data_IF_824215164942
#
_entry.id   IF_824215164942
#
_cell.length_a   1.000
_cell.length_b   1.000
_cell.length_c   1.000
_cell.angle_alpha   90.00
_cell.angle_beta   90.00
_cell.angle_gamma   90.00
#
_symmetry.space_group_name_H-M   'P 1'
#
loop_
_entity.id
_entity.type
_entity.pdbx_description
1 polymer ?
#
# COMPACT_ATOMS: atom_id res chain seq x y z
N UNK A 1 19.10 -10.38 -19.87
CA UNK A 1 17.88 -10.87 -20.34
C UNK A 1 17.64 -9.24 -19.98
N UNK A 2 16.88 -8.33 -21.06
CA UNK A 2 16.18 -6.94 -20.42
C UNK A 2 14.66 -7.35 -19.57
N UNK A 3 15.05 -7.20 -18.50
CA UNK A 3 13.21 -7.46 -18.00
C UNK A 3 12.76 -6.07 -18.74
N UNK A 4 11.35 -7.07 -19.31
CA UNK A 4 10.22 -6.61 -20.05
C UNK A 4 9.24 -5.93 -19.11
N UNK A 5 9.48 -4.81 -19.20
CA UNK A 5 8.51 -3.66 -17.98
C UNK A 5 7.61 -3.62 -18.66
N UNK A 6 6.18 -4.57 -18.59
CA UNK A 6 5.00 -4.78 -19.32
C UNK A 6 4.06 -3.61 -18.36
N UNK A 7 4.33 -2.71 -17.54
CA UNK A 7 3.42 -1.59 -17.34
C UNK A 7 2.74 -1.23 -18.24
N UNK A 8 3.17 -0.98 -20.01
CA UNK A 8 2.47 -0.40 -20.93
C UNK A 8 0.56 -1.06 -21.01
N UNK A 9 0.48 -2.28 -20.59
CA UNK A 9 -0.41 -3.36 -20.81
C UNK A 9 -1.53 -2.59 -19.92
N UNK A 10 -1.45 -1.63 -18.59
CA UNK A 10 -2.69 -1.31 -17.77
C UNK A 10 -2.10 0.40 -17.69
N UNK A 11 -3.34 0.83 -17.55
CA UNK A 11 -3.81 2.13 -17.10
C UNK A 11 -3.07 2.50 -15.68
N UNK A 12 -2.08 3.15 -15.69
CA UNK A 12 -0.99 3.26 -14.53
C UNK A 12 -2.23 4.45 -13.86
N UNK A 13 -2.47 5.10 -14.75
CA UNK A 13 -3.20 6.44 -13.23
C UNK A 13 -4.69 6.25 -12.75
N UNK A 14 -5.31 5.16 -13.82
CA UNK A 14 -6.25 4.40 -12.98
C UNK A 14 -6.53 3.78 -12.21
N UNK A 15 -5.14 3.04 -12.42
CA UNK A 15 -5.00 1.78 -11.31
C UNK A 15 -4.54 2.66 -10.24
N UNK A 16 -3.73 3.89 -10.05
CA UNK A 16 -3.12 4.20 -8.94
C UNK A 16 -4.20 4.85 -8.35
N UNK A 17 -5.16 5.57 -9.03
CA UNK A 17 -6.07 6.84 -8.61
C UNK A 17 -6.72 5.62 -7.65
N UNK A 18 -7.26 4.68 -7.96
CA UNK A 18 -8.05 3.27 -7.25
C UNK A 18 -6.80 3.29 -5.81
N UNK A 19 -6.00 2.91 -5.89
CA UNK A 19 -5.19 2.63 -4.95
C UNK A 19 -5.19 3.72 -3.70
N UNK A 20 -4.69 4.94 -4.25
CA UNK A 20 -5.09 6.37 -3.30
C UNK A 20 -6.30 6.42 -2.76
N UNK A 21 -7.43 6.09 -3.47
CA UNK A 21 -9.16 5.98 -2.87
C UNK A 21 -9.01 5.35 -1.44
N UNK A 22 -8.40 4.06 -1.24
CA UNK A 22 -8.06 2.79 -0.43
C UNK A 22 -7.14 3.65 0.54
N UNK A 23 -6.19 4.33 0.56
CA UNK A 23 -5.27 4.74 1.38
C UNK A 23 -5.92 5.54 3.13
N UNK A 24 -5.96 5.40 3.95
CA UNK A 24 -6.73 5.85 5.08
C UNK A 24 -5.97 6.66 5.98
N UNK A 25 -6.52 7.47 7.01
CA UNK A 25 -5.95 8.48 7.68
C UNK A 25 -4.93 7.86 8.95
N UNK A 26 -5.39 6.72 9.44
CA UNK A 26 -4.36 6.12 10.00
C UNK A 26 -2.88 5.70 9.05
N UNK A 27 -2.94 5.66 8.19
CA UNK A 27 -1.54 5.42 7.47
C UNK A 27 -1.88 3.96 6.51
N UNK A 28 -2.75 3.01 7.13
CA UNK A 28 -2.70 2.25 6.30
C UNK A 28 -3.50 2.00 5.03
N UNK A 29 -4.01 0.95 4.55
CA UNK A 29 -5.13 0.40 3.24
C UNK A 29 -6.20 -0.44 3.51
N UNK A 30 -7.27 0.15 2.69
CA UNK A 30 -8.38 -0.70 3.15
C UNK A 30 -8.75 -1.37 1.71
N UNK A 31 -9.47 -2.38 1.64
CA UNK A 31 -9.67 -3.48 0.44
C UNK A 31 -10.35 -2.59 -1.02
N UNK A 32 -11.03 -1.26 0.03
CA UNK A 32 -11.96 -0.36 -1.24
C UNK A 32 -11.86 0.55 -0.61
N UNK A 33 -12.24 1.95 -1.40
CA UNK A 33 -12.51 3.20 -0.77
C UNK A 33 -13.19 2.58 0.72
N UNK A 34 -13.00 3.81 1.31
CA UNK A 34 -13.46 3.81 2.84
C UNK A 34 -13.60 2.26 3.68
N UNK A 35 -12.96 1.69 3.16
CA UNK A 35 -12.83 0.36 3.98
C UNK A 35 -11.48 0.48 5.27
N UNK A 36 -11.79 -0.20 6.12
CA UNK A 36 -10.71 -0.61 7.11
C UNK A 36 -9.56 -1.01 7.13
N UNK A 37 -7.93 -0.53 7.46
CA UNK A 37 -7.12 -1.20 6.85
C UNK A 37 -6.43 -2.02 7.41
N UNK A 38 -5.99 -3.07 6.50
CA UNK A 38 -5.58 -4.00 6.90
C UNK A 38 -4.11 -4.74 5.91
N UNK A 39 -3.22 -5.23 7.11
CA UNK A 39 -1.70 -4.78 6.61
C UNK A 39 -1.57 -5.83 5.53
N UNK A 40 -2.43 -6.80 5.08
CA UNK A 40 -2.22 -7.73 3.88
C UNK A 40 -2.81 -6.94 2.96
N UNK A 41 -3.49 -5.82 2.67
CA UNK A 41 -3.55 -5.03 1.65
C UNK A 41 -2.54 -3.97 1.60
N UNK A 42 -1.47 -3.33 2.46
CA UNK A 42 -1.05 -2.35 2.46
C UNK A 42 0.05 -3.15 1.79
N UNK A 43 0.74 -4.35 2.40
CA UNK A 43 1.88 -5.31 1.37
C UNK A 43 1.64 -4.46 -0.16
N UNK A 44 0.40 -4.98 -0.84
CA UNK A 44 -0.07 -5.03 -2.12
C UNK A 44 -0.25 -3.33 -2.65
N UNK A 45 -0.74 -2.68 -1.63
CA UNK A 45 -0.64 -0.98 -2.32
C UNK A 45 0.58 -0.10 -2.17
N UNK A 46 0.88 -0.41 -1.12
CA UNK A 46 2.48 -0.42 -1.49
C UNK A 46 3.58 -0.65 -2.35
N UNK A 47 3.51 -1.95 -2.65
CA UNK A 47 4.02 -2.60 -3.56
C UNK A 47 3.90 -1.70 -5.02
N UNK A 48 2.66 -1.50 -5.77
CA UNK A 48 1.92 -1.13 -6.51
C UNK A 48 2.26 0.39 -6.80
N UNK A 49 2.83 1.10 -5.47
CA UNK A 49 3.31 2.44 -5.44
C UNK A 49 4.77 2.61 -5.46
N UNK A 50 5.59 1.26 -5.17
CA UNK A 50 6.82 1.34 -5.57
C UNK A 50 6.94 1.25 -6.67
N UNK A 51 6.45 -0.04 -7.32
CA UNK A 51 6.66 -0.85 -8.72
C UNK A 51 6.54 0.42 -9.93
N UNK A 52 5.66 1.15 -9.30
CA UNK A 52 4.94 2.36 -10.33
C UNK A 52 5.69 3.93 -10.33
N UNK A 53 6.87 3.86 -9.37
CA UNK A 53 7.40 5.27 -8.87
C UNK A 53 6.44 6.33 -8.56
N UNK A 54 5.97 6.17 -7.47
CA UNK A 54 4.46 6.74 -7.11
C UNK A 54 4.39 6.75 -5.20
N UNK A 55 5.55 6.29 -4.39
CA UNK A 55 4.97 6.35 -3.15
C UNK A 55 4.99 7.51 -2.48
N UNK A 56 5.48 8.61 -3.17
CA UNK A 56 5.58 10.38 -3.08
C UNK A 56 4.00 10.71 -2.43
N UNK A 57 3.27 9.56 -2.96
CA UNK A 57 1.58 10.21 -3.07
C UNK A 57 0.69 9.82 -1.79
N UNK A 58 2.01 9.40 -0.84
CA UNK A 58 1.43 8.90 0.61
C UNK A 58 2.33 9.47 1.42
N UNK A 59 1.54 9.37 2.70
CA UNK A 59 2.40 10.02 4.09
C UNK A 59 3.38 8.49 4.50
N UNK A 60 4.57 8.38 3.74
CA UNK A 60 5.31 7.40 3.69
C UNK A 60 5.96 7.16 5.52
N UNK A 61 5.97 8.27 6.35
CA UNK A 61 6.52 8.11 7.68
C UNK A 61 5.19 7.39 8.23
N UNK A 62 3.95 7.83 8.05
CA UNK A 62 2.57 7.64 8.65
C UNK A 62 2.43 6.13 8.61
N UNK A 63 2.56 5.78 7.13
CA UNK A 63 2.31 4.40 6.61
C UNK A 63 3.52 3.37 7.21
N UNK A 64 5.16 3.85 7.46
CA UNK A 64 6.28 3.20 8.43
C UNK A 64 5.26 2.82 9.82
N UNK A 65 5.13 4.40 10.75
CA UNK A 65 4.37 4.04 11.92
C UNK A 65 3.52 2.95 11.89
N UNK A 66 2.23 2.80 11.19
CA UNK A 66 1.18 2.11 11.21
C UNK A 66 1.33 0.44 11.23
N UNK A 67 2.80 0.52 10.10
CA UNK A 67 3.28 -0.61 10.17
C UNK A 67 3.77 -1.25 11.23
N UNK A 68 5.01 -0.34 11.75
CA UNK A 68 5.84 -1.03 12.84
C UNK A 68 4.62 -0.85 14.33
N UNK A 69 3.44 -0.44 14.77
CA UNK A 69 2.56 -0.45 15.61
C UNK A 69 2.25 -1.85 15.61
N UNK A 70 2.04 -2.71 14.30
CA UNK A 70 1.36 -3.77 13.93
C UNK A 70 2.67 -5.23 14.20
N UNK A 71 3.72 -4.77 14.82
CA UNK A 71 4.74 -5.77 15.38
C UNK A 71 4.47 -6.28 16.35
N UNK A 72 3.88 -7.74 17.00
CA UNK A 72 3.83 -7.97 17.89
C UNK A 72 5.01 -8.07 19.17
N UNK A 73 5.00 -8.42 20.48
CA UNK A 73 6.15 -9.04 21.09
C UNK A 73 6.61 -10.50 20.59
N UNK A 74 5.92 -11.13 20.05
CA UNK A 74 6.36 -12.35 19.30
C UNK A 74 6.90 -12.16 18.42
N UNK A 75 7.39 -10.94 17.79
CA UNK A 75 8.16 -10.74 16.43
C UNK A 75 7.61 -10.43 15.11
N UNK A 76 5.94 -11.42 15.16
CA UNK A 76 5.36 -11.57 13.85
C UNK A 76 4.59 -9.91 13.98
N UNK A 77 3.83 -9.79 12.89
CA UNK A 77 2.97 -8.45 12.73
C UNK A 77 1.19 -9.33 12.64
N UNK A 78 0.65 -8.60 13.50
CA UNK A 78 -0.96 -8.82 13.48
C UNK A 78 -1.94 -8.01 12.06
N UNK A 79 -2.59 -8.52 11.59
CA UNK A 79 -3.24 -8.73 10.38
C UNK A 79 -4.57 -7.59 10.00
N UNK A 80 -5.28 -7.49 11.36
CA UNK A 80 -6.58 -6.43 11.44
C UNK A 80 -6.37 -5.76 12.69
N UNK A 81 -7.02 -4.11 12.98
CA UNK A 81 -6.91 -3.61 14.15
C UNK A 81 -7.84 -4.58 15.24
#
# INVERSE_FOLDING_TARGET
>A
MPESNRLDIVDLDKAIDFVLKCYNFDGGFGTRPESESHAGQVYCCLGSLAITGRLEQIDIDRTGRWLAERQCRSGGLNGIH
#
